data_IF_644192269505
#
_entry.id   IF_644192269505
#
_cell.length_a   1.000
_cell.length_b   1.000
_cell.length_c   1.000
_cell.angle_alpha   90.00
_cell.angle_beta   90.00
_cell.angle_gamma   90.00
#
_symmetry.space_group_name_H-M   'P 1'
#
loop_
_entity.id
_entity.type
_entity.pdbx_description
1 polymer ?
#
# COMPACT_ATOMS: atom_id res chain seq x y z
N UNK A 1 29.02 21.75 -23.09
CA UNK A 1 29.69 19.76 -23.35
C UNK A 1 30.22 19.25 -21.99
N UNK A 2 30.30 20.42 -20.92
CA UNK A 2 30.75 20.18 -19.79
C UNK A 2 30.13 19.64 -18.27
N UNK A 3 28.86 19.93 -18.64
CA UNK A 3 27.54 20.06 -17.41
C UNK A 3 27.40 18.22 -17.27
N UNK A 4 26.60 17.63 -18.52
CA UNK A 4 26.40 16.04 -18.44
C UNK A 4 27.39 15.26 -17.47
N UNK A 5 28.73 15.85 -17.51
CA UNK A 5 29.70 14.67 -16.81
C UNK A 5 29.78 15.16 -15.36
N UNK A 6 29.90 15.91 -14.96
CA UNK A 6 29.44 16.46 -13.24
C UNK A 6 28.17 15.51 -12.77
N UNK A 7 27.12 15.31 -13.18
CA UNK A 7 25.67 14.89 -13.02
C UNK A 7 25.89 13.66 -12.15
N UNK A 8 27.05 12.43 -13.54
CA UNK A 8 26.79 10.82 -13.63
C UNK A 8 27.63 10.70 -12.15
N UNK A 9 28.52 11.55 -11.79
CA UNK A 9 29.83 11.56 -11.04
C UNK A 9 29.70 11.68 -9.50
N UNK A 10 28.42 12.77 -9.67
CA UNK A 10 28.28 12.87 -8.30
C UNK A 10 26.78 11.62 -7.43
N UNK A 11 26.06 11.35 -8.52
CA UNK A 11 24.95 10.29 -8.37
C UNK A 11 26.08 8.73 -7.12
N UNK A 12 26.85 8.58 -8.19
CA UNK A 12 28.12 7.34 -7.36
C UNK A 12 28.80 7.66 -6.81
N UNK A 13 28.63 9.22 -6.01
CA UNK A 13 29.71 9.90 -5.09
C UNK A 13 28.96 9.59 -3.84
N UNK A 14 27.70 10.33 -3.89
CA UNK A 14 26.75 10.59 -3.03
C UNK A 14 26.10 9.19 -2.33
N UNK A 15 26.04 7.69 -3.63
CA UNK A 15 25.68 6.13 -2.81
C UNK A 15 27.60 5.50 -1.76
N UNK A 16 28.27 6.54 -1.95
CA UNK A 16 29.20 5.69 -1.45
C UNK A 16 29.44 6.63 -0.27
N UNK A 17 28.98 7.93 0.14
CA UNK A 17 29.14 9.06 1.03
C UNK A 17 27.33 8.81 1.90
N UNK A 18 26.51 8.30 1.14
CA UNK A 18 25.04 7.92 2.06
C UNK A 18 25.53 6.59 3.39
N UNK A 19 25.91 5.66 2.33
CA UNK A 19 26.16 3.98 3.07
C UNK A 19 27.82 4.25 3.81
N UNK A 20 28.21 5.59 4.16
CA UNK A 20 29.52 5.65 5.01
C UNK A 20 28.84 6.61 6.10
N UNK A 21 27.66 6.97 6.46
CA UNK A 21 27.55 7.62 8.00
C UNK A 21 25.93 7.12 8.05
N UNK A 22 25.90 6.06 8.41
CA UNK A 22 25.06 5.07 9.48
C UNK A 22 25.40 4.31 9.99
N UNK A 23 25.81 3.93 11.57
CA UNK A 23 26.44 2.63 11.66
C UNK A 23 25.88 1.63 11.62
N UNK A 24 26.49 0.03 11.34
CA UNK A 24 25.68 -1.51 11.16
C UNK A 24 24.61 -1.57 9.82
N UNK A 25 25.51 -1.71 9.27
CA UNK A 25 25.19 -2.12 8.07
C UNK A 25 24.76 -4.02 7.93
N UNK A 26 24.09 -4.89 7.69
CA UNK A 26 24.35 -5.78 7.66
C UNK A 26 25.35 -6.92 7.61
N UNK A 27 26.95 -6.28 7.23
CA UNK A 27 27.99 -6.74 7.42
C UNK A 27 29.27 -6.60 7.90
N UNK A 28 28.57 -6.03 9.26
CA UNK A 28 29.99 -5.89 10.23
C UNK A 28 29.55 -6.31 12.14
N UNK A 29 30.66 -7.18 12.32
CA UNK A 29 30.29 -7.87 13.39
C UNK A 29 31.09 -7.00 14.42
N UNK A 30 30.00 -6.60 15.77
CA UNK A 30 30.69 -6.40 16.87
C UNK A 30 31.59 -6.90 17.99
N UNK A 31 32.89 -6.50 18.03
CA UNK A 31 33.74 -7.19 19.06
C UNK A 31 33.26 -6.48 20.52
N UNK A 32 32.77 -7.17 21.22
CA UNK A 32 32.57 -6.98 22.79
C UNK A 32 32.64 -8.99 23.63
N UNK A 33 33.96 -9.15 24.56
CA UNK A 33 34.10 -10.47 24.56
C UNK A 33 34.00 -10.34 26.25
N UNK A 34 32.81 -11.07 26.61
CA UNK A 34 33.12 -11.19 28.34
C UNK A 34 31.41 -12.70 28.41
N UNK A 35 32.05 -13.78 28.26
CA UNK A 35 30.77 -14.66 28.50
C UNK A 35 30.83 -16.36 28.75
N UNK A 36 29.81 -16.49 29.46
CA UNK A 36 29.68 -18.37 29.72
C UNK A 36 29.15 -18.93 28.82
N UNK A 37 29.32 -20.04 28.83
CA UNK A 37 28.69 -20.64 27.34
C UNK A 37 27.79 -21.23 26.96
N UNK A 38 26.77 -20.66 27.72
CA UNK A 38 25.40 -20.77 27.63
C UNK A 38 24.74 -19.25 27.37
N UNK A 39 25.12 -18.64 27.36
CA UNK A 39 24.66 -17.16 27.39
C UNK A 39 24.33 -16.70 25.85
N UNK A 40 23.15 -15.92 25.38
CA UNK A 40 22.40 -15.60 24.53
C UNK A 40 23.71 -15.14 23.68
N UNK A 41 24.46 -14.04 24.13
CA UNK A 41 25.62 -13.68 23.66
C UNK A 41 26.83 -14.45 22.96
N UNK A 42 26.90 -15.26 23.72
CA UNK A 42 28.41 -16.16 23.20
C UNK A 42 27.62 -16.79 22.56
N UNK A 43 26.36 -17.78 22.14
CA UNK A 43 25.99 -18.59 21.17
C UNK A 43 26.05 -17.42 20.07
N UNK A 44 24.88 -16.24 20.05
CA UNK A 44 24.99 -15.35 18.52
C UNK A 44 26.86 -15.02 18.24
N UNK A 45 28.24 -14.64 19.10
CA UNK A 45 29.33 -14.39 19.09
C UNK A 45 30.01 -15.69 17.58
N UNK A 46 29.53 -17.13 18.71
CA UNK A 46 29.76 -18.34 17.63
C UNK A 46 29.26 -18.48 16.37
N UNK A 47 27.76 -17.78 16.33
CA UNK A 47 27.30 -17.94 14.95
C UNK A 47 28.28 -16.66 14.25
N UNK A 48 28.68 -15.54 14.63
CA UNK A 48 28.95 -14.85 13.66
C UNK A 48 30.45 -15.61 13.25
N UNK A 49 31.28 -16.22 14.20
CA UNK A 49 32.46 -16.79 13.79
C UNK A 49 31.75 -18.37 12.23
N UNK A 50 30.85 -19.00 12.87
CA UNK A 50 30.94 -19.74 11.54
C UNK A 50 29.84 -18.70 10.48
N UNK A 51 29.16 -18.11 10.50
CA UNK A 51 28.80 -17.07 9.37
C UNK A 51 30.23 -16.44 8.69
N UNK A 52 31.18 -15.82 9.29
CA UNK A 52 32.33 -15.21 8.76
C UNK A 52 33.21 -16.42 7.96
N UNK A 53 32.85 -17.59 8.14
CA UNK A 53 33.73 -18.91 7.39
C UNK A 53 32.39 -19.38 6.32
N UNK A 54 31.66 -18.68 6.04
CA UNK A 54 30.50 -19.18 4.92
C UNK A 54 30.00 -20.52 5.38
N UNK A 55 29.73 -20.88 6.70
CA UNK A 55 29.05 -22.03 7.55
C UNK A 55 27.70 -21.47 7.57
N UNK A 56 27.13 -21.05 6.75
CA UNK A 56 25.39 -20.38 7.51
C UNK A 56 24.40 -21.16 7.90
N UNK A 57 24.35 -22.60 7.60
CA UNK A 57 23.50 -23.95 8.50
C UNK A 57 23.93 -23.55 9.71
N UNK A 58 25.41 -23.77 10.31
CA UNK A 58 25.88 -24.01 11.70
C UNK A 58 25.38 -22.93 12.07
N UNK A 59 25.64 -21.62 11.69
CA UNK A 59 25.92 -20.29 12.19
C UNK A 59 24.23 -19.84 12.70
N UNK A 60 23.13 -20.74 11.45
CA UNK A 60 21.81 -20.83 12.39
C UNK A 60 21.48 -21.46 13.29
N UNK A 61 22.02 -22.33 13.16
CA UNK A 61 21.70 -23.38 14.32
C UNK A 61 22.70 -22.30 15.43
N UNK A 62 23.33 -22.14 15.99
CA UNK A 62 23.92 -20.98 17.31
C UNK A 62 22.72 -20.07 17.38
N UNK A 63 22.48 -19.21 16.40
CA UNK A 63 22.01 -17.86 16.18
C UNK A 63 20.14 -18.40 17.00
N UNK A 64 19.55 -19.55 16.14
CA UNK A 64 18.67 -20.50 17.26
C UNK A 64 18.82 -20.46 18.48
N UNK A 65 20.04 -20.89 19.04
CA UNK A 65 20.19 -21.25 20.79
C UNK A 65 20.12 -20.40 21.02
N UNK A 66 20.70 -19.30 20.26
CA UNK A 66 20.82 -17.92 21.15
C UNK A 66 19.72 -17.05 21.70
N UNK A 67 18.58 -17.60 20.40
CA UNK A 67 17.31 -16.84 20.58
C UNK A 67 16.28 -17.80 21.52
N UNK A 68 16.98 -18.77 21.72
CA UNK A 68 16.27 -20.36 22.39
C UNK A 68 16.70 -19.80 24.31
N UNK A 69 18.02 -19.17 24.39
CA UNK A 69 18.66 -19.32 25.69
C UNK A 69 17.82 -17.24 26.19
N UNK A 70 17.82 -16.38 25.05
CA UNK A 70 17.43 -15.28 25.33
C UNK A 70 16.73 -14.75 23.85
N UNK A 71 14.66 -15.15 23.73
CA UNK A 71 14.40 -14.64 22.99
C UNK A 71 14.56 -13.04 22.87
N UNK A 72 14.98 -12.17 23.94
CA UNK A 72 15.07 -10.54 23.41
C UNK A 72 16.18 -10.02 22.83
N UNK A 73 17.32 -11.33 22.60
CA UNK A 73 18.41 -10.74 22.08
C UNK A 73 17.91 -10.64 20.46
N UNK A 74 18.17 -9.02 20.43
CA UNK A 74 17.55 -8.89 19.02
C UNK A 74 18.88 -9.44 17.75
N UNK A 75 20.68 -9.42 18.41
CA UNK A 75 21.56 -9.52 17.44
C UNK A 75 21.49 -10.95 16.90
N UNK A 76 21.19 -11.52 17.83
CA UNK A 76 20.38 -13.75 17.14
C UNK A 76 19.70 -13.44 16.56
N UNK A 77 18.35 -12.58 16.55
CA UNK A 77 17.41 -12.58 15.28
C UNK A 77 17.68 -12.06 13.94
N UNK A 78 18.58 -10.91 14.22
CA UNK A 78 19.44 -10.41 13.02
C UNK A 78 20.32 -11.30 12.28
N UNK A 79 21.49 -12.06 13.23
CA UNK A 79 22.08 -12.74 12.61
C UNK A 79 21.63 -13.99 11.62
N UNK A 80 20.30 -14.86 12.58
CA UNK A 80 19.84 -15.80 11.99
C UNK A 80 18.91 -15.38 10.18
N UNK A 81 18.53 -13.81 10.46
CA UNK A 81 18.30 -13.77 9.32
C UNK A 81 18.81 -13.31 8.13
N UNK A 82 20.25 -13.11 8.23
CA UNK A 82 21.28 -13.09 7.85
C UNK A 82 21.92 -14.12 7.43
N UNK A 83 21.64 -15.38 7.88
CA UNK A 83 21.94 -16.52 7.38
C UNK A 83 21.04 -17.46 6.50
N UNK A 84 20.31 -17.20 6.41
CA UNK A 84 19.13 -17.53 5.72
C UNK A 84 19.53 -16.57 4.31
N UNK A 85 19.36 -15.33 4.31
CA UNK A 85 19.28 -14.76 3.01
C UNK A 85 21.12 -14.71 2.43
N UNK A 86 21.94 -15.59 3.32
CA UNK A 86 23.30 -15.79 2.56
C UNK A 86 22.81 -17.16 2.39
N UNK A 87 22.18 -17.70 2.60
CA UNK A 87 21.86 -19.66 2.04
C UNK A 87 21.16 -19.08 0.60
N UNK A 88 20.19 -18.53 0.14
CA UNK A 88 19.82 -17.96 -0.96
C UNK A 88 20.43 -17.88 -2.18
N UNK A 89 20.07 -19.00 -3.20
CA UNK A 89 20.95 -18.64 -4.47
C UNK A 89 20.23 -17.23 -4.72
N UNK A 90 21.31 -16.28 -5.78
CA UNK A 90 20.85 -15.43 -6.14
C UNK A 90 20.10 -14.50 -5.95
N UNK A 91 19.86 -14.51 -4.65
CA UNK A 91 19.03 -13.36 -3.82
C UNK A 91 20.36 -12.26 -3.32
N UNK A 92 20.68 -11.01 -3.77
CA UNK A 92 21.24 -10.01 -3.32
C UNK A 92 20.70 -9.12 -3.23
N UNK A 93 20.62 -8.34 -2.60
CA UNK A 93 20.04 -7.04 -2.33
C UNK A 93 20.29 -5.92 -3.31
N UNK A 94 21.35 -5.51 -3.31
CA UNK A 94 22.38 -5.02 -4.79
C UNK A 94 21.35 -4.95 -6.43
N UNK A 95 21.53 -6.50 -6.33
CA UNK A 95 20.68 -7.04 -7.30
C UNK A 95 19.67 -6.70 -7.94
N UNK A 96 18.70 -7.10 -6.52
CA UNK A 96 17.14 -6.42 -6.41
C UNK A 96 16.68 -5.26 -7.17
N UNK A 97 17.82 -4.15 -6.36
CA UNK A 97 17.52 -2.72 -6.96
C UNK A 97 17.83 -2.94 -8.49
N UNK A 98 18.82 -3.45 -8.56
CA UNK A 98 19.02 -2.95 -9.94
C UNK A 98 17.81 -3.94 -11.32
N UNK A 99 17.64 -5.08 -10.75
CA UNK A 99 16.13 -5.23 -11.39
C UNK A 99 14.77 -4.55 -11.89
N UNK A 100 14.86 -3.68 -10.24
CA UNK A 100 14.18 -2.51 -10.41
C UNK A 100 13.85 -1.62 -11.38
N UNK A 101 15.25 -1.15 -11.90
CA UNK A 101 16.11 -0.22 -12.95
C UNK A 101 15.50 -0.70 -14.59
N UNK A 102 15.02 0.53 -14.85
CA UNK A 102 14.26 0.62 -15.80
C UNK A 102 15.43 0.88 -17.23
N UNK A 103 15.76 -0.08 -18.20
CA UNK A 103 16.91 0.68 -19.28
C UNK A 103 15.98 1.54 -20.08
N UNK A 104 17.48 2.37 -20.70
CA UNK A 104 16.59 3.60 -21.42
C UNK A 104 16.05 3.02 -22.92
N UNK A 105 14.86 3.91 -23.25
CA UNK A 105 14.44 2.97 -24.60
C UNK A 105 12.81 3.29 -24.45
N UNK A 106 12.25 3.21 -25.32
CA UNK A 106 10.97 3.35 -26.19
C UNK A 106 9.63 2.27 -25.28
N UNK A 107 10.31 1.31 -25.31
CA UNK A 107 9.16 -0.20 -24.41
C UNK A 107 10.06 -0.36 -23.32
N UNK A 108 10.96 0.50 -22.77
CA UNK A 108 11.73 -0.12 -21.62
C UNK A 108 10.73 -0.74 -20.38
N UNK A 109 11.12 -2.60 -20.40
CA UNK A 109 10.73 -2.74 -19.08
C UNK A 109 11.39 -2.98 -18.43
N UNK A 110 11.02 -3.31 -16.90
CA UNK A 110 11.92 -3.78 -15.74
C UNK A 110 12.70 -4.87 -16.18
N UNK A 111 13.40 -5.21 -15.38
CA UNK A 111 14.30 -6.53 -15.77
C UNK A 111 13.50 -7.55 -14.84
N UNK A 112 12.96 -7.00 -13.82
CA UNK A 112 11.61 -8.04 -13.63
C UNK A 112 10.47 -8.45 -14.53
N UNK A 113 10.23 -7.73 -15.54
CA UNK A 113 9.53 -8.00 -16.35
C UNK A 113 9.44 -9.60 -17.46
N UNK A 114 11.37 -9.08 -17.35
CA UNK A 114 11.90 -9.71 -18.63
C UNK A 114 12.72 -11.50 -18.38
N UNK A 115 12.77 -11.44 -16.93
CA UNK A 115 13.52 -12.23 -16.53
C UNK A 115 12.87 -13.97 -16.61
N UNK A 116 13.28 -14.70 -16.82
CA UNK A 116 12.64 -16.43 -17.07
C UNK A 116 11.91 -16.41 -15.53
N UNK A 117 10.69 -17.14 -15.60
CA UNK A 117 9.96 -17.33 -14.70
C UNK A 117 10.45 -18.36 -13.30
N UNK A 118 11.64 -19.06 -13.81
CA UNK A 118 12.27 -19.78 -12.71
C UNK A 118 12.93 -19.28 -12.08
N UNK A 119 13.47 -17.91 -12.18
CA UNK A 119 14.22 -16.65 -11.92
C UNK A 119 13.59 -16.39 -10.97
N UNK A 120 12.53 -15.40 -11.14
CA UNK A 120 11.36 -15.35 -10.57
C UNK A 120 10.84 -16.01 -9.25
N UNK A 121 10.85 -17.46 -9.35
CA UNK A 121 10.26 -18.13 -8.32
C UNK A 121 11.18 -18.67 -7.25
N UNK A 122 12.66 -18.42 -7.78
CA UNK A 122 13.89 -18.49 -6.92
C UNK A 122 13.69 -17.28 -6.30
N UNK A 123 13.66 -16.28 -6.39
CA UNK A 123 14.33 -14.88 -6.18
C UNK A 123 12.80 -14.64 -4.80
N UNK A 124 11.75 -15.37 -5.26
CA UNK A 124 10.53 -15.03 -4.29
C UNK A 124 10.21 -15.47 -3.45
N UNK A 125 10.68 -17.12 -3.94
CA UNK A 125 10.51 -18.50 -2.39
C UNK A 125 12.28 -17.93 -1.76
N UNK A 126 12.95 -17.18 -2.12
CA UNK A 126 14.27 -16.80 -1.80
C UNK A 126 13.91 -15.35 -0.73
N UNK A 127 13.27 -14.41 -0.81
CA UNK A 127 12.31 -13.61 -0.19
C UNK A 127 11.60 -14.00 1.04
N UNK A 128 10.71 -14.94 0.74
CA UNK A 128 10.11 -15.46 1.97
C UNK A 128 10.54 -16.08 2.53
N UNK A 129 11.22 -17.02 2.17
CA UNK A 129 12.71 -17.71 3.56
C UNK A 129 12.66 -16.53 4.53
N UNK A 130 13.36 -15.37 3.77
CA UNK A 130 13.83 -14.57 4.74
C UNK A 130 12.82 -13.62 5.68
N UNK A 131 12.25 -13.41 5.27
CA UNK A 131 10.88 -12.24 5.63
C UNK A 131 10.13 -13.69 6.52
N UNK A 132 10.16 -14.76 6.63
CA UNK A 132 9.78 -15.74 7.55
C UNK A 132 10.82 -15.18 8.86
N UNK A 133 11.95 -15.00 8.75
CA UNK A 133 12.43 -14.58 10.24
C UNK A 133 12.51 -13.20 10.22
N UNK A 134 12.46 -12.41 9.31
CA UNK A 134 12.41 -11.29 9.84
C UNK A 134 10.86 -10.36 10.67
N UNK A 135 9.81 -10.72 10.15
CA UNK A 135 8.91 -10.54 10.42
C UNK A 135 8.17 -10.73 12.38
N UNK A 136 8.54 -11.74 12.20
CA UNK A 136 8.54 -12.06 13.94
C UNK A 136 9.43 -11.50 14.55
N UNK A 137 10.69 -10.85 14.13
CA UNK A 137 12.18 -9.96 14.84
C UNK A 137 11.56 -8.46 14.72
N UNK A 138 10.91 -7.86 13.72
CA UNK A 138 10.05 -6.76 13.40
C UNK A 138 8.94 -6.76 14.73
N UNK A 139 7.79 -7.31 14.77
CA UNK A 139 6.77 -7.63 15.63
C UNK A 139 7.29 -7.62 16.91
N UNK A 140 8.37 -7.99 17.14
CA UNK A 140 8.97 -8.12 18.47
C UNK A 140 9.79 -6.75 18.98
N UNK A 141 9.96 -5.91 17.92
CA UNK A 141 10.90 -4.94 18.40
C UNK A 141 10.02 -3.77 18.50
N UNK A 142 8.23 -3.61 17.30
CA UNK A 142 7.70 -2.54 18.08
C UNK A 142 7.24 -3.07 19.52
N UNK A 143 6.66 -4.17 19.45
CA UNK A 143 5.96 -4.21 20.83
C UNK A 143 7.37 -4.41 22.18
N UNK A 144 8.02 -3.74 21.85
CA UNK A 144 9.26 -3.56 23.04
C UNK A 144 9.72 -4.85 23.31
N UNK A 145 9.46 -6.38 22.90
CA UNK A 145 10.41 -7.49 23.62
C UNK A 145 11.49 -7.95 23.11
N UNK A 146 12.60 -6.94 22.58
CA UNK A 146 14.17 -6.69 22.41
C UNK A 146 14.66 -6.32 23.25
N UNK A 147 16.10 -6.24 23.21
CA UNK A 147 16.80 -5.51 24.19
C UNK A 147 17.49 -4.17 23.13
N UNK A 148 16.93 -3.64 21.88
CA UNK A 148 16.81 -3.19 21.40
C UNK A 148 18.59 -2.77 21.05
N UNK A 149 19.47 -3.51 21.18
CA UNK A 149 20.67 -3.56 20.30
C UNK A 149 20.99 -3.33 18.83
N UNK A 150 19.86 -4.43 18.12
CA UNK A 150 19.23 -3.71 16.68
C UNK A 150 17.87 -3.87 16.79
N UNK A 151 17.55 -2.65 16.52
CA UNK A 151 16.48 -2.64 15.99
C UNK A 151 15.77 -2.50 14.30
N UNK A 152 14.22 -2.51 14.67
CA UNK A 152 13.64 -2.62 12.66
C UNK A 152 14.78 -1.07 11.82
N UNK A 153 14.45 0.00 12.70
CA UNK A 153 14.98 1.15 12.26
C UNK A 153 16.73 0.67 11.50
N UNK A 154 17.83 -0.18 12.09
CA UNK A 154 18.54 -0.99 11.38
C UNK A 154 18.33 -1.38 9.90
N UNK A 155 18.00 -1.83 9.93
CA UNK A 155 17.82 -2.57 8.40
C UNK A 155 16.27 -2.30 8.03
N UNK A 156 15.60 -1.85 7.96
CA UNK A 156 13.96 -1.52 7.36
C UNK A 156 14.56 -1.12 6.04
N UNK A 157 15.69 -0.39 5.57
CA UNK A 157 15.89 -0.41 3.76
C UNK A 157 15.52 -1.67 3.60
N UNK A 158 16.72 -2.61 4.00
CA UNK A 158 16.77 -4.07 3.53
C UNK A 158 15.50 -4.52 3.32
N UNK A 159 14.78 -4.17 4.26
CA UNK A 159 13.39 -5.13 4.96
C UNK A 159 12.30 -4.70 3.79
N UNK A 160 12.57 -2.98 3.09
CA UNK A 160 11.65 -2.88 1.88
C UNK A 160 12.02 -2.74 0.81
N UNK A 161 13.07 -3.28 0.68
CA UNK A 161 13.56 -3.68 -0.67
C UNK A 161 13.12 -5.11 -0.76
N UNK A 162 13.32 -5.88 0.01
CA UNK A 162 12.51 -7.06 -0.22
C UNK A 162 10.95 -7.15 -0.29
N UNK A 163 9.81 -6.57 0.65
CA UNK A 163 8.86 -6.23 -0.05
C UNK A 163 8.81 -5.89 -1.10
N UNK A 164 9.13 -4.62 -1.39
CA UNK A 164 8.47 -3.76 -3.17
C UNK A 164 9.08 -4.88 -4.37
N UNK A 165 10.31 -5.76 -3.57
CA UNK A 165 10.55 -6.60 -4.89
C UNK A 165 9.70 -7.45 -4.83
N UNK A 166 8.93 -8.27 -3.70
CA UNK A 166 7.61 -9.07 -3.55
C UNK A 166 6.45 -8.84 -4.31
N UNK A 167 6.31 -7.82 -4.15
CA UNK A 167 5.35 -6.69 -4.59
C UNK A 167 6.00 -6.54 -6.43
N UNK A 168 6.48 -5.99 -6.84
CA UNK A 168 7.04 -5.98 -8.50
C UNK A 168 6.78 -7.77 -8.92
N UNK A 169 7.46 -8.81 -7.78
CA UNK A 169 6.70 -10.01 -9.03
C UNK A 169 5.44 -10.62 -8.51
N UNK A 170 4.46 -10.30 -7.40
CA UNK A 170 3.30 -10.74 -7.89
C UNK A 170 2.71 -9.79 -8.74
N UNK A 171 3.10 -8.32 -8.64
CA UNK A 171 2.20 -7.47 -10.11
C UNK A 171 3.26 -8.30 -11.77
N UNK A 172 3.74 -8.81 -11.69
CA UNK A 172 4.46 -9.33 -12.62
C UNK A 172 3.65 -10.64 -12.57
N UNK A 173 2.87 -11.31 -12.41
CA UNK A 173 2.52 -12.62 -12.42
C UNK A 173 1.03 -12.37 -12.59
N UNK A 174 0.38 -10.86 -12.32
CA UNK A 174 -0.87 -10.41 -13.03
C UNK A 174 -0.52 -9.83 -14.76
N UNK A 175 0.65 -9.77 -15.30
CA UNK A 175 0.96 -9.20 -15.94
C UNK A 175 0.99 -7.70 -15.80
N UNK A 176 0.50 -6.96 -15.18
CA UNK A 176 0.65 -5.51 -14.87
C UNK A 176 2.14 -5.43 -15.27
N UNK A 177 2.21 -3.88 -15.77
CA UNK A 177 3.34 -3.00 -15.74
C UNK A 177 3.40 -2.42 -14.28
N UNK A 178 4.59 -2.50 -13.93
CA UNK A 178 5.12 -2.19 -12.71
C UNK A 178 5.22 -0.10 -12.93
N UNK A 179 5.26 0.43 -14.18
CA UNK A 179 5.01 1.91 -14.49
C UNK A 179 3.55 2.17 -14.53
N UNK A 180 2.34 1.59 -14.94
CA UNK A 180 1.09 2.04 -14.68
C UNK A 180 0.74 2.15 -13.34
N UNK A 181 1.57 1.25 -12.60
CA UNK A 181 0.66 1.50 -10.89
C UNK A 181 1.19 2.45 -9.85
N UNK A 182 2.27 2.99 -10.52
CA UNK A 182 2.81 4.86 -9.79
C UNK A 182 2.54 6.09 -10.98
N UNK A 183 1.89 6.73 -10.80
CA UNK A 183 2.24 8.22 -11.30
C UNK A 183 2.54 9.18 -10.48
N UNK A 184 3.80 10.02 -10.98
CA UNK A 184 3.82 10.58 -10.17
C UNK A 184 3.67 12.49 -10.77
N UNK A 185 3.10 13.41 -10.09
CA UNK A 185 3.10 14.64 -11.15
C UNK A 185 3.81 15.98 -10.19
N UNK A 186 4.55 16.56 -11.05
CA UNK A 186 5.85 16.73 -10.71
C UNK A 186 5.23 18.91 -10.11
N UNK A 187 3.75 18.87 -10.74
CA UNK A 187 3.09 20.26 -10.64
C UNK A 187 2.38 20.47 -9.37
N UNK A 188 1.86 18.94 -8.84
CA UNK A 188 1.43 19.26 -7.65
C UNK A 188 2.44 18.67 -6.52
N UNK A 189 3.49 17.64 -7.29
CA UNK A 189 4.38 16.99 -5.92
C UNK A 189 3.67 15.97 -5.52
N UNK A 190 3.19 15.10 -6.13
CA UNK A 190 2.48 14.07 -5.90
C UNK A 190 2.68 12.83 -5.75
N UNK A 191 2.53 11.71 -5.22
CA UNK A 191 2.95 10.16 -5.96
C UNK A 191 1.46 9.77 -5.87
N UNK A 192 1.02 9.43 -6.99
CA UNK A 192 -0.44 8.73 -7.07
C UNK A 192 -0.29 6.93 -7.31
N UNK A 193 -1.06 6.15 -6.65
CA UNK A 193 -0.81 4.76 -7.27
C UNK A 193 -2.59 4.49 -8.02
N UNK A 194 -2.24 3.85 -8.72
CA UNK A 194 -3.18 3.50 -9.80
C UNK A 194 -3.92 2.21 -9.68
N UNK A 195 -4.47 2.09 -8.35
CA UNK A 195 -5.39 1.06 -8.07
C UNK A 195 -6.52 0.52 -9.16
N UNK A 196 -6.50 0.83 -9.90
CA UNK A 196 -7.28 0.25 -11.14
C UNK A 196 -6.36 -1.06 -11.75
N UNK A 197 -5.35 -0.81 -11.56
CA UNK A 197 -4.65 -2.12 -11.96
C UNK A 197 -4.06 -3.37 -11.29
N UNK A 198 -4.11 -2.94 -9.86
CA UNK A 198 -4.18 -3.96 -8.67
C UNK A 198 -5.54 -4.85 -8.19
N UNK A 199 -6.61 -4.77 -9.09
CA UNK A 199 -7.64 -5.56 -8.89
C UNK A 199 -7.84 -7.05 -8.23
N UNK A 200 -8.76 -7.54 -7.17
CA UNK A 200 -8.68 -8.76 -7.07
C UNK A 200 -8.56 -9.73 -8.30
N UNK A 201 -9.50 -9.50 -9.45
CA UNK A 201 -9.59 -10.04 -10.60
C UNK A 201 -8.06 -9.95 -11.82
N UNK A 202 -7.24 -8.95 -11.07
CA UNK A 202 -6.06 -9.26 -12.09
C UNK A 202 -4.89 -9.81 -10.79
N UNK A 203 -5.01 -9.87 -9.75
CA UNK A 203 -3.91 -9.98 -8.97
C UNK A 203 -4.58 -11.95 -8.43
N UNK A 204 -5.93 -12.27 -8.43
CA UNK A 204 -6.27 -13.37 -7.93
C UNK A 204 -5.95 -13.54 -6.57
N UNK A 205 -5.53 -15.43 -6.49
CA UNK A 205 -4.86 -15.70 -5.10
C UNK A 205 -3.63 -14.93 -4.35
N UNK A 206 -3.24 -13.99 -5.32
CA UNK A 206 -2.44 -12.81 -4.82
C UNK A 206 -2.37 -11.39 -3.76
N UNK A 207 -3.93 -11.11 -4.00
CA UNK A 207 -4.44 -10.09 -3.38
C UNK A 207 -3.82 -9.90 -2.34
N UNK A 208 -4.25 -10.94 -1.15
CA UNK A 208 -4.20 -9.91 0.56
C UNK A 208 -2.54 -10.37 0.28
N UNK A 209 -1.53 -11.02 -0.30
CA UNK A 209 -0.09 -11.48 -0.18
C UNK A 209 0.64 -9.73 -0.73
N UNK A 210 -0.09 -9.19 -1.93
CA UNK A 210 0.54 -7.52 -2.37
C UNK A 210 -0.22 -6.87 -1.63
N UNK A 211 -1.08 -6.80 -0.91
CA UNK A 211 -1.76 -5.77 0.07
C UNK A 211 -1.25 -5.51 1.58
N UNK A 212 -0.48 -6.56 1.80
CA UNK A 212 0.39 -7.32 2.71
C UNK A 212 1.55 -6.40 2.40
N UNK A 213 2.05 -6.67 1.81
CA UNK A 213 3.80 -6.44 1.17
C UNK A 213 3.98 -4.94 1.01
N UNK A 214 3.00 -4.63 0.44
CA UNK A 214 2.51 -2.82 0.30
C UNK A 214 2.61 -1.93 1.89
N UNK A 215 1.20 -2.62 2.35
CA UNK A 215 1.48 -2.17 4.18
C UNK A 215 2.95 -2.13 4.33
N UNK A 216 3.41 -3.43 3.95
CA UNK A 216 4.80 -3.41 5.33
C UNK A 216 5.76 -2.27 4.74
N UNK A 217 5.87 -2.04 3.26
CA UNK A 217 6.81 -1.34 2.22
C UNK A 217 6.55 -0.05 3.25
N UNK A 218 5.01 0.68 2.90
CA UNK A 218 4.58 1.61 3.41
C UNK A 218 4.81 2.01 5.02
N UNK A 219 4.78 0.99 5.96
CA UNK A 219 4.80 1.20 7.30
C UNK A 219 6.79 1.75 7.15
N UNK A 220 7.06 0.57 6.64
CA UNK A 220 9.02 1.12 6.69
C UNK A 220 9.15 2.59 5.94
N UNK A 221 8.84 3.26 5.30
CA UNK A 221 8.35 4.40 4.80
C UNK A 221 8.35 5.17 5.82
N UNK A 222 7.46 5.49 6.62
CA UNK A 222 7.29 6.02 7.86
C UNK A 222 7.95 6.68 8.34
N UNK A 223 8.41 5.20 8.82
CA UNK A 223 9.34 4.99 10.47
C UNK A 223 10.94 5.54 9.77
N UNK A 224 10.96 5.55 8.53
CA UNK A 224 12.88 5.99 8.12
C UNK A 224 12.58 6.69 6.69
N UNK A 225 11.90 8.23 6.82
CA UNK A 225 11.69 8.99 5.25
C UNK A 225 13.00 9.26 5.19
N UNK A 226 14.21 9.26 5.31
CA UNK A 226 15.34 9.98 5.02
C UNK A 226 16.02 8.37 3.85
N UNK A 227 15.91 7.73 3.92
CA UNK A 227 16.35 6.33 3.44
C UNK A 227 15.04 6.04 2.28
N UNK A 228 13.97 6.15 2.63
CA UNK A 228 12.80 5.95 1.74
C UNK A 228 13.02 6.80 0.46
N UNK A 229 13.50 7.60 0.25
CA UNK A 229 14.04 8.46 -0.61
C UNK A 229 14.54 8.17 -1.94
N UNK A 230 15.16 7.40 -1.48
CA UNK A 230 16.25 6.13 -2.30
C UNK A 230 16.05 5.32 -3.03
N UNK A 231 15.36 4.93 -1.99
CA UNK A 231 13.94 3.60 -2.73
C UNK A 231 13.00 3.99 -3.23
N UNK A 232 12.55 4.65 -2.90
CA UNK A 232 11.33 5.28 -4.16
C UNK A 232 11.78 6.18 -5.47
N UNK A 233 13.07 6.42 -5.31
CA UNK A 233 13.11 7.05 -6.27
C UNK A 233 13.96 5.78 -7.32
N UNK A 234 14.13 4.95 -6.88
CA UNK A 234 14.59 3.23 -7.99
C UNK A 234 13.55 2.94 -8.60
N UNK A 235 12.27 2.80 -7.74
CA UNK A 235 11.11 1.79 -7.80
C UNK A 235 9.60 2.65 -8.26
N UNK A 236 9.84 4.01 -8.15
CA UNK A 236 8.80 4.78 -8.61
C UNK A 236 8.85 5.68 -9.60
N UNK A 237 8.41 5.99 -10.79
CA UNK A 237 8.95 6.61 -12.40
C UNK A 237 8.46 8.08 -11.69
N UNK A 238 9.54 9.12 -11.82
CA UNK A 238 9.08 10.34 -12.34
C UNK A 238 9.45 11.05 -10.93
N UNK A 239 9.43 9.97 -9.87
CA UNK A 239 10.16 10.32 -8.27
C UNK A 239 11.20 11.17 -8.30
N UNK A 240 11.92 11.16 -9.19
CA UNK A 240 13.52 11.44 -9.34
C UNK A 240 13.03 13.55 -9.90
N UNK A 241 12.07 13.57 -9.97
CA UNK A 241 11.45 15.05 -10.53
C UNK A 241 11.42 15.79 -8.95
N UNK A 242 11.17 14.90 -8.10
CA UNK A 242 10.44 16.08 -6.65
C UNK A 242 11.63 15.63 -5.91
N UNK A 243 11.84 17.13 -5.35
CA UNK A 243 12.96 17.65 -3.87
C UNK A 243 12.62 16.68 -3.04
N UNK A 244 13.57 16.70 -1.92
CA UNK A 244 13.69 15.79 -0.94
C UNK A 244 12.40 15.42 -0.39
N UNK A 245 12.11 17.07 0.00
CA UNK A 245 10.65 17.58 0.92
C UNK A 245 9.61 16.98 0.68
N UNK A 246 9.46 17.55 -0.79
CA UNK A 246 8.43 17.07 -1.54
C UNK A 246 7.94 15.56 -1.61
N UNK A 247 9.21 14.89 -1.80
CA UNK A 247 9.06 13.41 -1.49
C UNK A 247 8.73 12.61 -0.78
N UNK A 248 9.26 13.21 0.30
CA UNK A 248 8.79 12.75 2.27
C UNK A 248 7.07 13.06 2.37
N UNK A 249 6.89 14.07 2.13
CA UNK A 249 5.36 14.48 1.49
C UNK A 249 4.22 13.49 0.86
N UNK A 250 5.20 13.36 -0.25
CA UNK A 250 4.22 13.00 -1.34
C UNK A 250 4.37 10.74 -0.73
N UNK A 251 5.36 10.40 0.05
CA UNK A 251 5.20 9.08 0.27
C UNK A 251 4.69 9.05 1.48
N UNK A 252 4.33 10.07 2.74
CA UNK A 252 3.64 10.13 3.86
C UNK A 252 2.41 9.97 3.30
N UNK A 253 1.98 10.86 2.76
CA UNK A 253 0.52 10.36 1.86
C UNK A 253 0.31 8.56 1.14
N UNK A 254 1.37 8.67 0.32
CA UNK A 254 0.81 7.59 -0.22
C UNK A 254 1.02 5.73 0.43
N UNK A 255 1.80 6.10 1.57
CA UNK A 255 1.95 5.41 2.91
C UNK A 255 0.40 5.31 3.94
N UNK A 256 0.24 6.17 3.70
CA UNK A 256 -1.18 6.14 4.58
C UNK A 256 -2.31 5.56 3.61
N UNK A 257 -2.03 5.95 2.63
CA UNK A 257 -3.00 5.34 1.42
C UNK A 257 -3.50 4.04 1.52
N UNK A 258 -1.77 3.28 1.40
CA UNK A 258 -1.31 1.39 1.10
C UNK A 258 -1.83 1.19 2.64
N UNK A 259 -1.65 1.95 3.80
CA UNK A 259 -1.72 1.11 4.94
C UNK A 259 -3.41 0.76 5.21
N UNK A 260 -4.24 1.78 4.91
CA UNK A 260 -5.66 1.72 4.71
C UNK A 260 -6.38 0.81 3.96
N UNK A 261 -6.08 0.84 2.76
CA UNK A 261 -6.14 0.08 1.44
C UNK A 261 -6.00 -1.57 2.50
N UNK A 262 -4.75 -1.76 2.94
CA UNK A 262 -4.39 -3.21 3.44
C UNK A 262 -4.88 -3.29 4.37
N UNK A 263 -5.14 -2.76 5.55
CA UNK A 263 -5.70 -2.86 6.64
C UNK A 263 -7.50 -3.79 6.05
N UNK A 264 -8.41 -2.44 5.34
CA UNK A 264 -9.29 -3.77 5.02
C UNK A 264 -9.22 -4.47 3.98
N UNK A 265 -8.49 -5.17 3.00
CA UNK A 265 -7.91 -6.36 2.38
C UNK A 265 -7.60 -7.26 3.34
N UNK A 266 -6.88 -6.78 3.93
CA UNK A 266 -6.30 -8.47 5.13
C UNK A 266 -7.46 -8.65 5.96
N UNK A 267 -8.62 -7.41 6.88
CA UNK A 267 -9.35 -7.40 7.79
C UNK A 267 -10.34 -8.22 7.34
N UNK A 268 -10.67 -8.45 6.35
CA UNK A 268 -12.59 -8.31 5.64
C UNK A 268 -12.24 -10.08 5.67
N UNK A 269 -13.61 -10.89 6.81
CA UNK A 269 -14.01 -12.11 6.63
C UNK A 269 -14.64 -12.67 5.50
N UNK A 270 -15.30 -11.84 4.50
CA UNK A 270 -15.58 -11.89 3.54
C UNK A 270 -14.79 -11.15 2.42
N UNK A 271 -13.70 -12.41 1.48
CA UNK A 271 -13.41 -11.61 0.03
C UNK A 271 -14.10 -10.14 -0.74
N UNK A 272 -13.97 -9.35 0.06
CA UNK A 272 -14.40 -7.46 -0.17
C UNK A 272 -13.69 -7.13 -1.13
N UNK A 273 -12.37 -7.39 -1.03
CA UNK A 273 -11.40 -6.36 -1.47
C UNK A 273 -12.16 -6.02 -2.93
N UNK A 274 -13.10 -6.48 -3.89
CA UNK A 274 -13.28 -5.96 -4.80
C UNK A 274 -13.79 -4.27 -4.71
N UNK A 275 -14.98 -4.12 -3.58
CA UNK A 275 -15.28 -2.68 -3.01
C UNK A 275 -14.57 -2.07 -2.98
N UNK A 276 -13.25 -2.24 -2.49
CA UNK A 276 -12.11 -1.13 -2.53
C UNK A 276 -11.02 -0.88 -3.57
N UNK A 277 -10.85 -1.74 -4.53
CA UNK A 277 -10.36 -1.91 -5.94
C UNK A 277 -10.53 -1.82 -7.27
N UNK A 278 -12.11 -1.76 -7.40
CA UNK A 278 -12.48 -1.07 -8.62
C UNK A 278 -12.61 0.20 -8.42
N UNK A 279 -11.72 1.04 -8.78
CA UNK A 279 -11.21 2.06 -8.47
C UNK A 279 -11.95 2.40 -10.02
N UNK A 280 -13.50 3.75 -9.98
CA UNK A 280 -13.81 4.34 -11.32
C UNK A 280 -14.15 3.60 -11.96
N UNK A 281 -14.93 2.53 -11.98
CA UNK A 281 -15.53 1.58 -12.77
C UNK A 281 -17.15 2.03 -12.99
N UNK A 282 -17.90 2.98 -12.34
CA UNK A 282 -19.11 3.59 -12.72
C UNK A 282 -19.99 2.72 -12.34
N UNK A 283 -19.78 1.78 -11.27
CA UNK A 283 -20.76 0.88 -10.54
C UNK A 283 -20.46 1.10 -9.45
N UNK A 284 -22.06 1.24 -8.32
CA UNK A 284 -22.11 0.33 -7.27
C UNK A 284 -21.47 -0.88 -7.03
N UNK A 285 -20.18 -0.80 -6.19
CA UNK A 285 -19.72 -2.19 -6.18
C UNK A 285 -20.06 -2.45 -4.55
N UNK A 286 -20.26 -2.11 -3.90
CA UNK A 286 -20.68 -2.60 -2.21
C UNK A 286 -21.77 -2.53 -1.90
N UNK A 287 -23.01 -1.88 -2.86
CA UNK A 287 -24.44 -2.19 -1.99
C UNK A 287 -25.32 -1.41 -1.81
N UNK A 288 -24.53 0.01 -1.40
CA UNK A 288 -25.27 0.97 -0.81
C UNK A 288 -26.37 1.98 -2.10
N UNK A 289 -26.02 1.71 -3.37
CA UNK A 289 -27.05 2.05 -4.23
C UNK A 289 -26.10 3.79 -4.79
N UNK A 290 -24.97 4.22 -4.16
CA UNK A 290 -23.99 5.16 -4.95
C UNK A 290 -23.40 4.45 -5.77
N UNK A 291 -22.26 5.35 -6.67
CA UNK A 291 -21.79 5.00 -7.69
C UNK A 291 -20.57 5.89 -7.65
N UNK A 292 -19.78 5.31 -7.39
CA UNK A 292 -18.14 5.80 -7.08
C UNK A 292 -18.09 6.67 -6.80
N UNK A 293 -18.94 6.92 -5.00
CA UNK A 293 -18.99 7.98 -4.21
C UNK A 293 -17.68 8.14 -3.31
N UNK A 294 -16.84 7.67 -3.15
CA UNK A 294 -16.44 7.99 -2.09
C UNK A 294 -15.15 8.75 -2.77
N UNK A 295 -13.75 9.17 -2.55
CA UNK A 295 -13.14 9.91 -2.77
C UNK A 295 -11.94 9.44 -1.70
N UNK A 296 -10.12 9.17 -2.50
CA UNK A 296 -9.56 8.21 -1.12
C UNK A 296 -8.86 9.03 -0.46
N UNK A 297 -9.59 9.91 0.77
CA UNK A 297 -8.54 10.64 1.40
C UNK A 297 -8.83 9.65 3.05
N UNK A 298 -9.49 8.89 3.20
CA UNK A 298 -9.23 8.23 4.32
C UNK A 298 -10.73 8.25 5.35
N UNK A 299 -11.63 9.24 4.88
CA UNK A 299 -12.91 9.19 5.78
C UNK A 299 -14.20 8.84 5.13
N UNK A 300 -14.88 8.63 5.36
CA UNK A 300 -16.42 8.14 5.28
C UNK A 300 -17.30 9.34 4.53
N UNK A 301 -17.43 9.06 2.95
CA UNK A 301 -17.35 10.32 2.63
C UNK A 301 -19.08 10.19 2.23
N UNK A 302 -19.71 9.48 2.59
CA UNK A 302 -21.41 9.54 2.21
C UNK A 302 -22.29 9.10 3.33
N UNK A 303 -21.49 8.72 4.88
CA UNK A 303 -21.89 8.52 6.17
C UNK A 303 -22.18 7.28 6.37
N UNK A 304 -22.21 5.80 5.91
CA UNK A 304 -22.65 4.92 5.79
C UNK A 304 -22.12 4.01 6.86
N UNK A 305 -20.67 4.06 6.80
CA UNK A 305 -19.76 3.89 7.99
C UNK A 305 -18.76 2.79 7.13
N UNK A 306 -18.78 2.55 6.20
CA UNK A 306 -17.58 2.12 5.19
C UNK A 306 -16.60 3.21 4.62
N UNK A 307 -14.68 3.48 4.57
CA UNK A 307 -14.08 4.01 4.44
C UNK A 307 -13.62 3.82 3.20
N UNK A 308 -13.61 4.48 1.98
CA UNK A 308 -12.51 4.71 0.56
C UNK A 308 -13.17 3.32 0.10
N UNK A 309 -14.27 2.84 0.41
CA UNK A 309 -14.79 1.93 -1.12
C UNK A 309 -15.58 2.64 -2.30
N UNK A 310 -15.89 1.88 -2.86
CA UNK A 310 -16.66 2.41 -3.98
C UNK A 310 -15.86 3.59 -4.59
N UNK A 311 -14.53 3.70 -4.94
CA UNK A 311 -13.61 4.87 -5.15
C UNK A 311 -14.39 5.33 -6.59
N UNK A 312 -14.27 6.70 -7.00
CA UNK A 312 -13.87 7.32 -8.08
C UNK A 312 -12.41 7.31 -8.38
N UNK A 313 -12.53 7.74 -9.72
CA UNK A 313 -10.85 7.35 -10.38
C UNK A 313 -10.01 9.10 -9.39
N UNK A 314 -8.61 8.68 -9.53
CA UNK A 314 -8.01 9.40 -8.72
C UNK A 314 -7.96 10.77 -9.44
N UNK A 315 -8.03 11.15 -10.88
CA UNK A 315 -8.01 12.00 -11.68
C UNK A 315 -9.47 13.15 -11.21
N UNK A 316 -10.48 12.75 -10.70
CA UNK A 316 -11.27 13.67 -10.14
C UNK A 316 -10.87 14.51 -9.08
N UNK A 317 -10.25 13.63 -8.24
CA UNK A 317 -9.93 14.69 -7.15
C UNK A 317 -8.71 15.15 -7.37
N UNK A 318 -8.51 16.89 -6.31
CA UNK A 318 -7.84 17.34 -6.89
C UNK A 318 -7.34 17.73 -4.77
N UNK A 319 -5.62 17.42 -4.69
CA UNK A 319 -5.06 17.76 -3.18
C UNK A 319 -4.50 18.99 -3.58
N UNK A 320 -4.53 19.94 -2.77
CA UNK A 320 -3.58 21.50 -2.33
C UNK A 320 -2.81 21.26 -0.82
N UNK A 321 -1.51 21.51 -1.15
CA UNK A 321 -0.81 21.94 -0.12
C UNK A 321 -0.25 23.16 0.90
N UNK A 322 -1.30 23.96 0.51
CA UNK A 322 -1.47 25.23 1.23
C UNK A 322 -1.99 25.13 2.78
N UNK A 323 -1.28 24.23 3.71
CA UNK A 323 -1.10 23.99 5.34
C UNK A 323 -2.31 25.46 5.80
N UNK A 324 -2.47 26.46 5.56
CA UNK A 324 -3.37 27.51 6.07
C UNK A 324 -4.39 26.82 5.81
N UNK A 325 -5.00 26.33 4.96
CA UNK A 325 -6.34 26.07 4.10
C UNK A 325 -6.68 24.50 4.30
N UNK A 326 -5.83 23.59 4.24
CA UNK A 326 -5.95 22.12 3.98
C UNK A 326 -4.77 21.52 5.26
N UNK A 327 -5.71 20.77 5.76
CA UNK A 327 -4.76 19.68 6.25
C UNK A 327 -3.45 18.84 5.36
N UNK A 328 -2.89 18.55 5.52
CA UNK A 328 -1.86 17.66 4.55
C UNK A 328 -2.80 16.66 4.57
N UNK A 329 -2.91 15.98 3.31
CA UNK A 329 -3.53 14.75 2.94
C UNK A 329 -4.92 14.69 2.48
N UNK A 330 -5.72 15.83 2.74
CA UNK A 330 -7.01 15.88 2.68
C UNK A 330 -7.51 16.45 1.69
N UNK A 331 -8.79 15.72 0.05
CA UNK A 331 -9.05 16.06 -0.87
C UNK A 331 -9.58 17.59 -0.52
N UNK A 332 -9.14 18.69 -1.14
CA UNK A 332 -9.91 19.57 -1.80
C UNK A 332 -10.49 19.77 -2.06
N UNK A 333 -11.15 19.20 -3.58
CA UNK A 333 -12.30 19.64 -4.36
C UNK A 333 -11.86 18.46 -5.29
N UNK A 334 -12.98 18.35 -5.50
CA UNK A 334 -13.74 16.97 -6.30
C UNK A 334 -14.20 17.52 -7.91
N UNK A 335 -13.42 16.83 -8.89
CA UNK A 335 -13.96 17.80 -10.31
C UNK A 335 -14.93 16.29 -11.10
N UNK A 336 -15.97 16.70 -11.98
CA UNK A 336 -16.04 15.80 -13.01
C UNK A 336 -15.31 16.21 -14.22
N UNK A 337 -14.97 15.05 -14.44
CA UNK A 337 -14.09 14.67 -15.73
C UNK A 337 -14.89 14.29 -16.96
N UNK A 338 -14.99 14.40 -18.03
CA UNK A 338 -15.76 14.34 -19.03
C UNK A 338 -16.00 12.68 -19.02
N UNK A 339 -15.47 11.89 -18.45
CA UNK A 339 -16.05 10.60 -17.78
C UNK A 339 -17.02 10.28 -16.84
N UNK A 340 -17.15 11.18 -16.00
CA UNK A 340 -17.80 11.42 -14.84
C UNK A 340 -19.25 12.45 -14.83
N UNK A 341 -19.23 12.46 -16.17
CA UNK A 341 -20.67 13.93 -17.03
C UNK A 341 -21.30 12.84 -17.32
N UNK A 342 -21.37 11.60 -16.71
CA UNK A 342 -22.53 10.46 -17.25
C UNK A 342 -22.98 9.96 -16.36
N UNK A 343 -22.22 10.10 -15.17
CA UNK A 343 -22.58 9.27 -13.72
C UNK A 343 -23.49 10.30 -12.97
N UNK A 344 -24.27 8.68 -12.52
CA UNK A 344 -25.45 9.85 -11.83
C UNK A 344 -24.67 8.89 -10.03
N UNK A 345 -24.12 9.92 -9.68
CA UNK A 345 -23.55 9.38 -8.35
C UNK A 345 -24.48 8.77 -7.17
N UNK A 346 -25.75 9.96 -6.65
CA UNK A 346 -26.06 9.90 -5.89
C UNK A 346 -27.79 8.72 -6.32
N UNK A 347 -28.15 8.49 -7.80
CA UNK A 347 -29.42 7.83 -8.25
C UNK A 347 -30.30 8.78 -8.16
N UNK A 348 -30.74 10.17 -8.16
CA UNK A 348 -31.32 11.09 -8.26
C UNK A 348 -32.03 11.65 -9.31
N UNK A 349 -31.42 10.84 -10.75
CA UNK A 349 -31.35 11.28 -12.32
C UNK A 349 -30.65 12.27 -12.95
N UNK A 350 -29.92 13.42 -11.96
CA UNK A 350 -29.08 13.95 -11.81
C UNK A 350 -28.06 13.47 -12.33
N UNK A 351 -26.96 14.40 -13.24
CA UNK A 351 -25.34 14.10 -13.99
C UNK A 351 -24.82 15.29 -13.49
N UNK A 352 -23.57 14.99 -13.38
CA UNK A 352 -22.34 15.60 -14.19
C UNK A 352 -22.30 17.22 -13.32
N UNK A 353 -22.11 18.24 -14.28
CA UNK A 353 -22.14 19.68 -14.09
C UNK A 353 -23.59 19.85 -13.42
N UNK A 354 -24.32 19.55 -13.61
CA UNK A 354 -25.86 19.58 -13.71
C UNK A 354 -26.14 19.58 -11.85
N UNK A 355 -25.73 18.33 -11.28
CA UNK A 355 -25.58 18.17 -10.04
C UNK A 355 -24.26 18.53 -9.10
N UNK A 356 -24.17 19.60 -9.04
CA UNK A 356 -22.90 20.50 -7.90
C UNK A 356 -23.19 19.87 -6.82
N UNK A 357 -23.89 18.70 -5.69
CA UNK A 357 -24.28 18.34 -4.73
C UNK A 357 -23.43 17.39 -5.10
N UNK A 358 -23.01 16.56 -5.76
CA UNK A 358 -22.18 15.25 -6.14
C UNK A 358 -20.57 15.56 -5.86
N UNK A 359 -20.24 16.16 -6.19
CA UNK A 359 -18.75 17.26 -6.32
C UNK A 359 -18.33 17.65 -5.15
N UNK A 360 -19.44 18.31 -4.27
CA UNK A 360 -19.07 19.06 -3.11
C UNK A 360 -19.41 18.68 -1.53
N UNK A 361 -18.28 18.64 -0.96
CA UNK A 361 -18.79 18.80 0.43
C UNK A 361 -19.46 19.64 1.52
N UNK A 362 -20.06 18.61 2.01
CA UNK A 362 -20.83 19.63 3.46
C UNK A 362 -20.17 20.71 4.24
N UNK A 363 -18.86 20.45 4.02
CA UNK A 363 -17.93 21.56 4.94
C UNK A 363 -17.49 21.84 3.69
N UNK A 364 -16.46 22.90 3.17
CA UNK A 364 -15.65 23.10 1.81
C UNK A 364 -14.42 23.34 2.36
N UNK A 365 -13.65 23.77 3.28
CA UNK A 365 -12.62 23.81 3.88
C UNK A 365 -12.26 22.25 4.65
N UNK A 366 -11.28 22.19 4.29
CA UNK A 366 -10.83 20.29 4.56
C UNK A 366 -10.24 20.40 6.47
N UNK A 367 -9.28 21.68 6.77
CA UNK A 367 -9.37 21.87 8.06
C UNK A 367 -10.47 21.80 9.21
N UNK A 368 -11.72 22.78 8.34
CA UNK A 368 -12.79 22.89 8.82
C UNK A 368 -13.77 21.00 8.90
N UNK A 369 -13.45 20.38 8.23
CA UNK A 369 -14.15 18.91 7.71
C UNK A 369 -13.34 18.37 8.93
N UNK A 370 -11.98 17.83 9.42
CA UNK A 370 -10.98 17.44 10.13
C UNK A 370 -11.69 17.87 11.76
N UNK A 371 -11.40 19.14 11.43
CA UNK A 371 -12.18 19.78 13.28
C UNK A 371 -13.79 19.68 13.64
N UNK A 372 -14.21 19.24 12.67
CA UNK A 372 -15.75 18.78 12.95
C UNK A 372 -15.89 17.02 12.68
N UNK A 373 -15.20 16.79 12.49
CA UNK A 373 -15.43 15.27 11.75
C UNK A 373 -16.37 14.88 10.90
N UNK A 374 -17.15 15.36 10.30
CA UNK A 374 -17.82 15.12 8.83
C UNK A 374 -17.06 15.68 7.83
N UNK A 375 -16.48 14.78 7.06
CA UNK A 375 -16.28 14.51 5.73
C UNK A 375 -17.43 14.38 4.33
N UNK A 376 -18.78 14.49 4.74
CA UNK A 376 -19.48 13.55 3.68
C UNK A 376 -19.77 15.02 2.67
N UNK A 377 -20.08 14.25 1.25
CA UNK A 377 -20.69 15.25 0.25
C UNK A 377 -22.05 15.34 0.47
N UNK A 378 -22.17 16.89 -0.45
CA UNK A 378 -23.59 17.60 0.12
C UNK A 378 -25.23 16.51 -0.12
N UNK A 379 -24.92 15.50 -1.16
CA UNK A 379 -25.57 14.50 -1.77
C UNK A 379 -26.23 13.55 -0.72
N UNK A 380 -25.24 13.26 0.06
CA UNK A 380 -25.44 11.94 1.39
C UNK A 380 -25.53 12.76 2.92
N UNK A 381 -25.65 14.32 2.92
CA UNK A 381 -26.00 15.20 3.75
C UNK A 381 -27.11 14.26 4.35
N UNK A 382 -28.46 14.22 3.92
CA UNK A 382 -30.06 13.57 4.69
C UNK A 382 -30.06 11.97 4.52
N UNK A 383 -28.79 11.21 3.97
CA UNK A 383 -29.25 9.58 4.38
C UNK A 383 -29.38 9.21 5.55
N UNK A 384 -30.23 8.16 5.83
CA UNK A 384 -30.76 6.85 6.71
C UNK A 384 -29.65 6.17 6.19
N UNK A 385 -29.37 5.31 7.10
CA UNK A 385 -28.62 4.23 6.94
C UNK A 385 -28.87 3.18 8.19
N UNK A 386 -29.93 1.54 7.78
CA UNK A 386 -30.30 1.04 8.27
C UNK A 386 -29.33 0.07 9.49
N UNK A 387 -29.57 0.00 9.97
CA UNK A 387 -28.57 -1.42 10.99
C UNK A 387 -27.91 -0.70 12.27
N UNK A 388 -28.40 -1.21 13.35
CA UNK A 388 -27.88 -0.92 15.01
C UNK A 388 -26.10 -0.57 14.56
N UNK A 389 -25.31 -1.46 14.05
CA UNK A 389 -23.96 -1.24 14.05
C UNK A 389 -23.92 -1.04 12.50
N UNK A 390 -22.28 -0.82 12.46
CA UNK A 390 -21.35 -0.90 11.46
C UNK A 390 -21.40 -2.25 10.60
N UNK A 391 -21.19 -3.32 11.28
CA UNK A 391 -21.70 -4.70 10.99
C UNK A 391 -22.82 -5.21 10.09
N UNK A 392 -23.50 -4.84 10.77
CA UNK A 392 -25.30 -4.95 10.56
C UNK A 392 -25.23 -4.07 9.17
N UNK A 393 -24.98 -2.91 8.65
CA UNK A 393 -24.98 -2.24 7.66
C UNK A 393 -24.06 -2.97 6.62
N UNK A 394 -22.98 -3.11 6.86
CA UNK A 394 -22.18 -3.89 5.75
C UNK A 394 -22.99 -4.97 5.53
N UNK A 395 -23.53 -5.95 6.61
CA UNK A 395 -24.58 -7.10 6.33
C UNK A 395 -25.16 -7.03 5.42
N UNK A 396 -26.20 -5.53 5.87
CA UNK A 396 -27.39 -5.23 4.45
C UNK A 396 -27.08 -5.00 3.25
N UNK A 397 -26.00 -4.11 2.75
CA UNK A 397 -25.47 -3.93 1.83
C UNK A 397 -24.90 -5.40 1.24
N UNK A 398 -24.40 -6.32 1.77
CA UNK A 398 -23.56 -7.84 1.30
C UNK A 398 -24.54 -8.29 0.46
N UNK A 399 -25.89 -7.88 0.94
CA UNK A 399 -26.74 -9.03 0.68
C UNK A 399 -27.74 -8.48 -0.68
N UNK A 400 -27.17 -6.95 -1.54
CA UNK A 400 -28.14 -6.55 -2.20
C UNK A 400 -26.94 -6.31 -3.60
N UNK A 401 -25.39 -6.34 -2.90
CA UNK A 401 -24.33 -6.24 -3.44
C UNK A 401 -24.55 -7.56 -4.85
N UNK A 402 -25.55 -9.12 -4.28
CA UNK A 402 -25.40 -10.36 -4.75
C UNK A 402 -26.24 -10.52 -5.45
N UNK A 403 -27.32 -9.25 -5.67
CA UNK A 403 -28.16 -9.01 -6.71
C UNK A 403 -27.08 -8.66 -8.19
N UNK A 404 -26.88 -9.47 -8.86
CA UNK A 404 -25.79 -9.17 -10.73
C UNK A 404 -26.75 -8.65 -11.26
N UNK A 405 -27.69 -9.12 -11.68
CA UNK A 405 -28.51 -9.18 -12.74
C UNK A 405 -30.29 -8.98 -13.19
N UNK A 406 -30.85 -8.07 -13.99
CA UNK A 406 -32.12 -7.81 -13.84
C UNK A 406 -33.55 -9.09 -13.46
N UNK A 407 -32.76 -10.54 -13.88
CA UNK A 407 -33.87 -11.71 -13.77
C UNK A 407 -33.60 -12.36 -12.49
N UNK A 408 -32.74 -11.68 -11.72
CA UNK A 408 -32.00 -12.36 -10.56
C UNK A 408 -31.69 -11.55 -9.23
N UNK A 409 -32.64 -10.60 -8.84
CA UNK A 409 -33.21 -9.59 -7.98
C UNK A 409 -34.08 -10.44 -6.19
N UNK A 410 -33.39 -10.36 -5.58
CA UNK A 410 -33.91 -11.11 -4.72
C UNK A 410 -34.24 -9.62 -3.30
N UNK A 411 -33.81 -9.05 -3.85
CA UNK A 411 -33.97 -7.71 -3.00
C UNK A 411 -34.61 -6.59 -3.50
N UNK A 412 -35.81 -6.36 -3.72
CA UNK A 412 -36.16 -5.07 -4.31
C UNK A 412 -36.31 -3.99 -4.00
N UNK A 413 -36.50 -2.85 -4.59
CA UNK A 413 -36.22 -1.71 -4.25
C UNK A 413 -36.41 -0.93 -2.59
N UNK A 414 -38.18 -1.43 -2.58
CA UNK A 414 -38.67 -1.09 -1.46
C UNK A 414 -37.62 -1.86 -0.24
N UNK A 415 -37.19 -3.02 -0.39
CA UNK A 415 -36.46 -3.65 0.74
C UNK A 415 -35.37 -2.85 0.95
N UNK A 416 -34.72 -2.48 -0.35
CA UNK A 416 -33.31 -1.67 0.16
C UNK A 416 -33.49 -0.14 0.41
N UNK A 417 -34.76 0.19 0.17
CA UNK A 417 -35.11 1.68 0.90
C UNK A 417 -35.18 1.51 2.38
N UNK A 418 -35.77 -0.06 2.94
CA UNK A 418 -36.08 0.15 4.06
C UNK A 418 -34.86 -0.76 5.16
N UNK A 419 -34.01 -1.57 4.85
CA UNK A 419 -32.96 -2.06 5.35
C UNK A 419 -31.31 -2.13 4.95
N UNK A 420 -31.27 -0.82 3.76
CA UNK A 420 -30.18 -0.42 3.08
C UNK A 420 -29.97 1.22 3.79
N UNK A 421 -30.65 1.98 2.58
CA UNK A 421 -30.99 3.26 2.71
C UNK A 421 -30.14 4.22 1.68
N UNK A 422 -29.61 4.98 1.94
CA UNK A 422 -28.46 5.53 1.48
C UNK A 422 -29.01 6.13 0.12
N UNK A 423 -28.31 6.05 -0.75
CA UNK A 423 -28.69 6.36 -2.11
C UNK A 423 -30.13 5.83 -2.73
N UNK A 424 -29.93 4.42 -2.16
CA UNK A 424 -31.36 4.18 -2.69
C UNK A 424 -32.66 4.40 -2.55
N UNK A 425 -32.90 5.43 -1.57
CA UNK A 425 -33.51 6.42 -1.34
C UNK A 425 -34.60 7.47 -2.35
N UNK A 426 -32.98 7.76 -2.90
CA UNK A 426 -33.38 8.56 -4.57
C UNK A 426 -33.86 7.56 -5.88
N UNK A 427 -33.68 6.59 -5.61
CA UNK A 427 -34.38 5.49 -6.78
C UNK A 427 -35.72 5.57 -6.91
N UNK A 428 -36.43 5.45 -8.11
CA UNK A 428 -37.68 5.22 -8.60
C UNK A 428 -37.61 3.46 -9.08
N UNK A 429 -38.49 3.27 -10.02
CA UNK A 429 -38.73 1.54 -10.25
C UNK A 429 -37.90 1.29 -11.33
N UNK A 430 -37.71 2.30 -12.12
CA UNK A 430 -36.75 2.81 -13.26
C UNK A 430 -35.47 2.69 -13.47
N UNK A 431 -35.05 3.50 -12.69
CA UNK A 431 -33.84 3.57 -12.42
C UNK A 431 -33.13 2.64 -11.95
N UNK A 432 -33.90 1.87 -10.94
CA UNK A 432 -33.74 0.68 -9.75
C UNK A 432 -33.58 -0.69 -11.39
N UNK A 433 -34.51 -0.71 -11.79
CA UNK A 433 -34.24 -1.68 -12.97
C UNK A 433 -32.99 -1.23 -14.03
N UNK A 434 -33.04 0.15 -14.51
CA UNK A 434 -31.40 0.13 -15.05
C UNK A 434 -30.21 -0.05 -14.46
N UNK A 435 -30.77 0.09 -12.73
CA UNK A 435 -28.84 -0.01 -12.13
C UNK A 435 -28.71 -1.41 -12.45
N UNK A 436 -29.51 -2.18 -12.74
CA UNK A 436 -28.79 -3.92 -13.33
C UNK A 436 -28.51 -3.84 -14.96
N UNK A 437 -28.75 -2.93 -15.30
CA UNK A 437 -28.59 -3.16 -16.90
C UNK A 437 -26.59 -3.12 -16.90
N UNK A 438 -26.26 -4.34 -17.79
CA UNK A 438 -24.90 -4.65 -17.97
C UNK A 438 -23.98 -5.62 -16.77
N UNK A 439 -24.54 -5.46 -15.65
CA UNK A 439 -24.16 -6.25 -14.43
C UNK A 439 -24.48 -7.94 -14.70
N UNK A 440 -23.24 -8.55 -14.77
CA UNK A 440 -23.56 -9.85 -14.84
C UNK A 440 -23.29 -11.06 -13.48
#
# INVERSE_FOLDING_TARGET
MKKKFHTKLVLSAVFATALSFVGCNIFNPTEDVRIKSDDAAALTYEGYLHFQKNEYTEARDYFDRAIAADSAYSEAWYGRAKCVLNQQPGLNLFQLISYAKIEEGQNAASKFMTMPDEDVQNISSGIDSVLYYLDPFIERDSTGRTDKRISFSNFANSYAILQMTKVALTVRKASLNLQSLFATDPNTGSIAINWSELTPSALGESTKETFSALAATAQTLKTNPEATNAIIREYVPGSELLTDTALILATDVMADQIISIAEVVNNSEIDRADVFLLVGNHMDDDGDGCVDEEVFDGEDNDGDGEVDEDLRANNTTTREFDVRIHSPIQVMKVTSPEDYQLVDIDGDGLMGEVDEKEYKFIIEKSNDRKDVGDHRFRFAANFGWYGSTIEERIANKELVRHDTDINNIKYDLDWRKNYVGGCWANYDQARFLKWFEGRK
#
